data_IF_599758595822
#
_entry.id   IF_599758595822
#
_cell.length_a   1.000
_cell.length_b   1.000
_cell.length_c   1.000
_cell.angle_alpha   90.00
_cell.angle_beta   90.00
_cell.angle_gamma   90.00
#
_symmetry.space_group_name_H-M   'P 1'
#
loop_
_entity.id
_entity.type
_entity.pdbx_description
1 polymer ?
#
# COMPACT_ATOMS: atom_id res chain seq x y z
N UNK A 1 3.21 -11.06 -23.91
CA UNK A 1 2.72 -10.39 -22.50
C UNK A 1 3.89 -11.41 -21.38
N UNK A 2 5.12 -10.85 -20.74
CA UNK A 2 6.08 -11.35 -20.10
C UNK A 2 4.99 -12.19 -18.79
N UNK A 3 6.05 -13.17 -18.13
CA UNK A 3 5.06 -13.63 -17.08
C UNK A 3 5.45 -12.44 -15.93
N UNK A 4 6.30 -11.86 -15.83
CA UNK A 4 6.23 -11.01 -14.63
C UNK A 4 5.29 -9.94 -14.61
N UNK A 5 4.69 -9.22 -16.04
CA UNK A 5 3.91 -8.44 -16.08
C UNK A 5 2.34 -9.27 -15.78
N UNK A 6 2.11 -10.39 -15.85
CA UNK A 6 1.21 -11.15 -15.41
C UNK A 6 1.19 -10.79 -13.98
N UNK A 7 2.14 -11.46 -13.39
CA UNK A 7 1.93 -11.80 -11.49
C UNK A 7 2.00 -9.80 -11.09
N UNK A 8 2.44 -9.12 -11.70
CA UNK A 8 2.32 -7.69 -11.73
C UNK A 8 0.77 -7.22 -11.89
N UNK A 9 0.50 -7.67 -12.73
CA UNK A 9 -1.49 -7.04 -13.04
C UNK A 9 -1.91 -8.28 -11.65
N UNK A 10 -1.97 -9.19 -11.46
CA UNK A 10 -2.67 -9.85 -10.53
C UNK A 10 -1.91 -9.59 -8.62
N UNK A 11 -0.80 -9.22 -8.56
CA UNK A 11 -0.45 -8.21 -7.51
C UNK A 11 -0.99 -6.84 -7.45
N UNK A 12 -1.08 -5.57 -8.20
CA UNK A 12 -1.88 -4.51 -8.21
C UNK A 12 -3.09 -5.18 -7.89
N UNK A 13 -4.39 -6.18 -8.79
CA UNK A 13 -5.85 -6.78 -8.26
C UNK A 13 -5.53 -7.21 -6.77
N UNK A 14 -4.81 -7.81 -6.30
CA UNK A 14 -4.45 -8.16 -4.68
C UNK A 14 -4.33 -6.90 -3.86
N UNK A 15 -3.32 -5.89 -4.17
CA UNK A 15 -3.25 -5.15 -3.32
C UNK A 15 -4.48 -4.32 -3.54
N UNK A 16 -5.66 -4.15 -4.28
CA UNK A 16 -6.64 -3.04 -3.88
C UNK A 16 -7.45 -4.22 -3.11
N UNK A 17 -7.68 -5.44 -3.25
CA UNK A 17 -8.32 -6.40 -2.39
C UNK A 17 -8.09 -6.11 -1.14
N UNK A 18 -6.70 -6.35 -1.13
CA UNK A 18 -6.16 -6.43 0.71
C UNK A 18 -6.48 -4.59 1.16
N UNK A 19 -6.97 -3.73 0.34
CA UNK A 19 -7.24 -1.92 1.14
C UNK A 19 -8.86 -2.45 1.34
N UNK A 20 -9.72 -3.22 0.59
CA UNK A 20 -10.98 -3.16 1.19
C UNK A 20 -11.25 -4.30 2.17
N UNK A 21 -10.10 -5.01 2.57
CA UNK A 21 -9.98 -5.77 3.65
C UNK A 21 -9.75 -4.89 4.28
N UNK A 22 -8.76 -4.03 4.86
CA UNK A 22 -8.20 -3.41 5.82
C UNK A 22 -8.86 -2.46 6.00
N UNK A 23 -10.13 -1.98 5.09
CA UNK A 23 -11.15 -0.60 5.36
C UNK A 23 -12.45 -1.62 6.37
N UNK A 24 -12.34 -2.79 5.92
CA UNK A 24 -13.64 -3.52 6.48
C UNK A 24 -12.88 -4.18 7.40
N UNK A 25 -11.99 -4.92 7.89
CA UNK A 25 -11.17 -5.31 8.93
C UNK A 25 -10.88 -4.52 10.63
N UNK A 26 -10.01 -3.08 9.98
CA UNK A 26 -9.75 -2.45 10.67
C UNK A 26 -10.37 -1.90 11.40
N UNK A 27 -11.26 -1.17 10.19
CA UNK A 27 -12.00 0.33 10.94
C UNK A 27 -13.43 -0.21 10.87
N UNK A 28 -13.94 -1.50 9.98
CA UNK A 28 -16.07 -1.67 10.41
C UNK A 28 -15.95 -2.85 11.24
N UNK A 29 -15.27 -3.34 11.58
CA UNK A 29 -15.48 -5.01 12.39
C UNK A 29 -14.66 -4.47 13.54
N UNK A 30 -13.03 -4.29 13.84
CA UNK A 30 -12.25 -4.70 15.02
C UNK A 30 -12.32 -2.78 15.41
N UNK A 31 -11.71 -2.21 14.95
CA UNK A 31 -11.78 -0.33 15.21
C UNK A 31 -10.88 -0.45 16.63
N UNK A 32 -9.95 -1.39 16.78
CA UNK A 32 -9.08 -0.89 17.76
C UNK A 32 -8.38 0.46 18.02
N UNK A 33 -8.38 0.99 16.26
CA UNK A 33 -7.66 1.99 16.22
C UNK A 33 -8.51 3.24 17.21
N UNK A 34 -10.14 3.35 16.78
CA UNK A 34 -10.61 4.46 17.22
C UNK A 34 -10.96 4.16 19.45
N UNK A 35 -10.28 3.52 19.56
CA UNK A 35 -10.22 3.50 21.00
C UNK A 35 -9.21 4.32 21.74
N UNK A 36 -9.62 5.59 22.51
CA UNK A 36 -8.88 6.17 23.36
C UNK A 36 -7.83 6.09 24.36
N UNK A 37 -8.66 4.87 25.14
CA UNK A 37 -8.32 4.56 26.43
C UNK A 37 -7.40 3.63 26.40
N UNK A 38 -5.71 3.67 26.46
CA UNK A 38 -5.02 3.04 26.21
C UNK A 38 -5.27 1.42 26.99
N UNK A 39 -5.70 1.30 28.22
CA UNK A 39 -6.09 -0.07 28.76
C UNK A 39 -7.15 -0.51 28.21
N UNK A 40 -8.03 0.20 27.73
CA UNK A 40 -9.28 -0.42 27.12
C UNK A 40 -8.77 -0.78 25.49
N UNK A 41 -7.96 -0.26 24.95
CA UNK A 41 -7.34 -0.53 23.62
C UNK A 41 -6.71 -2.00 24.14
N UNK A 42 -5.75 -2.45 25.24
CA UNK A 42 -4.93 -3.57 25.16
C UNK A 42 -5.87 -4.86 25.51
N UNK A 43 -7.23 -4.53 26.03
CA UNK A 43 -8.48 -4.81 26.22
C UNK A 43 -9.00 -5.83 25.08
N UNK A 44 -9.37 -5.17 24.04
CA UNK A 44 -10.12 -4.94 22.39
C UNK A 44 -8.52 -5.85 21.98
N UNK A 45 -7.04 -5.52 22.14
CA UNK A 45 -6.26 -6.37 21.31
C UNK A 45 -6.21 -7.48 21.74
N UNK A 46 -6.60 -8.31 23.21
CA UNK A 46 -6.25 -9.71 23.48
C UNK A 46 -7.76 -10.16 22.74
N UNK A 47 -8.83 -9.70 23.24
CA UNK A 47 -9.90 -9.89 22.70
C UNK A 47 -9.98 -10.30 20.97
N UNK A 48 -9.32 -9.79 20.79
CA UNK A 48 -9.07 -10.21 18.80
C UNK A 48 -7.82 -10.26 18.50
N UNK A 49 -6.79 -10.66 19.03
CA UNK A 49 -5.84 -10.97 18.54
C UNK A 49 -5.17 -11.68 17.31
N UNK A 50 -6.38 -12.91 17.17
CA UNK A 50 -6.23 -13.73 16.05
C UNK A 50 -6.74 -13.00 14.61
N UNK A 51 -7.94 -12.31 15.04
CA UNK A 51 -8.20 -11.65 13.68
C UNK A 51 -7.14 -10.69 13.30
N UNK A 52 -6.80 -9.72 14.33
CA UNK A 52 -5.47 -8.69 13.67
C UNK A 52 -4.49 -9.15 13.72
N UNK A 53 -4.09 -10.36 13.68
CA UNK A 53 -2.83 -11.12 13.27
C UNK A 53 -3.13 -11.56 12.23
N UNK A 54 -4.10 -11.82 11.78
CA UNK A 54 -4.60 -12.47 10.21
C UNK A 54 -4.74 -11.39 9.49
N UNK A 55 -5.14 -9.92 9.90
CA UNK A 55 -5.47 -8.86 8.93
C UNK A 55 -4.04 -8.20 8.98
N UNK A 56 -3.28 -7.98 9.96
CA UNK A 56 -2.34 -7.67 9.59
C UNK A 56 -0.77 -8.53 8.61
N UNK A 57 -0.63 -9.42 8.35
CA UNK A 57 -0.58 -10.84 7.81
C UNK A 57 -0.56 -10.44 6.33
N UNK A 58 -2.47 -10.02 5.89
CA UNK A 58 -2.84 -10.14 4.69
C UNK A 58 -2.43 -8.59 3.99
N UNK A 59 -2.64 -7.73 4.99
CA UNK A 59 -2.80 -6.18 4.76
C UNK A 59 -1.55 -5.02 4.51
N UNK A 60 -0.82 -6.03 5.26
CA UNK A 60 0.75 -5.41 5.58
C UNK A 60 1.86 -6.31 5.12
N UNK A 61 1.88 -7.12 5.83
CA UNK A 61 3.19 -8.41 4.65
C UNK A 61 2.93 -8.71 3.49
N UNK A 62 1.45 -9.46 3.33
CA UNK A 62 1.76 -10.06 1.95
C UNK A 62 1.28 -9.29 1.08
N UNK A 63 0.57 -7.70 1.66
CA UNK A 63 0.70 -6.83 0.74
C UNK A 63 1.91 -6.42 0.19
N UNK A 64 2.71 -5.85 1.40
CA UNK A 64 4.25 -5.51 0.82
C UNK A 64 4.85 -6.58 0.16
N UNK A 65 5.02 -7.63 -0.06
CA UNK A 65 5.64 -8.90 -0.26
C UNK A 65 4.81 -8.52 -2.42
N UNK A 66 3.07 -8.24 -2.51
CA UNK A 66 2.62 -8.31 -3.93
C UNK A 66 3.45 -7.00 -4.13
N UNK A 67 3.56 -5.86 -3.48
CA UNK A 67 4.06 -4.41 -4.22
C UNK A 67 5.42 -4.64 -4.30
N UNK A 68 6.49 -5.63 -4.02
CA UNK A 68 7.59 -5.52 -4.63
C UNK A 68 7.27 -6.12 -6.06
N UNK A 69 6.59 -7.74 -5.96
CA UNK A 69 6.19 -8.10 -7.31
C UNK A 69 5.70 -6.75 -8.42
N UNK A 70 4.60 -5.86 -7.78
CA UNK A 70 4.15 -5.21 -8.81
C UNK A 70 5.39 -3.66 -9.08
N UNK A 71 6.39 -3.44 -8.29
CA UNK A 71 7.53 -2.24 -8.89
C UNK A 71 7.99 -3.04 -9.66
N UNK A 72 8.56 -4.47 -9.47
CA UNK A 72 9.46 -4.85 -10.71
C UNK A 72 8.97 -5.08 -11.96
N UNK A 73 7.64 -5.62 -12.07
CA UNK A 73 6.89 -5.24 -13.63
C UNK A 73 6.93 -4.02 -13.65
N UNK A 74 6.30 -2.99 -12.94
CA UNK A 74 6.31 -1.53 -13.44
C UNK A 74 7.45 -1.29 -14.36
N UNK A 75 9.01 -1.50 -13.42
CA UNK A 75 9.76 -1.05 -13.76
C UNK A 75 10.60 -2.15 -15.24
N UNK A 76 9.68 -3.26 -15.82
CA UNK A 76 10.04 -3.32 -17.16
C UNK A 76 9.33 -2.84 -17.52
N UNK A 77 8.10 -2.41 -17.46
CA UNK A 77 6.78 -2.06 -18.44
C UNK A 77 7.46 -0.78 -18.73
N UNK A 78 7.67 0.39 -17.79
CA UNK A 78 7.84 1.61 -17.87
C UNK A 78 9.50 1.80 -17.88
N UNK A 79 10.59 0.48 -18.95
CA UNK A 79 11.61 0.69 -19.48
C UNK A 79 12.77 0.99 -18.50
N UNK A 80 12.65 0.76 -17.33
CA UNK A 80 13.41 1.20 -16.10
C UNK A 80 14.43 1.41 -16.41
N UNK A 81 15.09 0.36 -17.29
CA UNK A 81 16.49 0.47 -17.46
C UNK A 81 17.14 1.52 -18.16
N UNK A 82 16.49 2.39 -19.09
CA UNK A 82 16.69 3.46 -19.93
C UNK A 82 16.02 4.90 -19.24
N UNK A 83 15.32 4.70 -18.38
CA UNK A 83 14.26 5.91 -17.77
C UNK A 83 14.48 5.72 -16.39
N UNK A 84 15.74 7.24 -16.26
CA UNK A 84 16.41 7.10 -14.43
C UNK A 84 15.11 7.46 -13.82
N UNK A 85 14.10 7.95 -14.09
CA UNK A 85 12.74 8.81 -13.45
C UNK A 85 11.75 7.28 -12.46
N UNK A 86 12.30 6.21 -13.53
CA UNK A 86 11.59 5.09 -13.10
C UNK A 86 12.24 4.16 -12.64
N UNK A 87 14.04 4.44 -12.66
CA UNK A 87 14.95 3.52 -11.38
C UNK A 87 14.23 4.14 -10.15
N UNK A 88 13.91 5.29 -9.85
CA UNK A 88 13.87 6.00 -8.38
C UNK A 88 12.57 5.74 -8.23
N UNK A 89 11.64 5.67 -9.05
CA UNK A 89 10.56 5.34 -8.99
C UNK A 89 10.68 4.02 -8.17
N UNK A 90 10.94 3.05 -9.09
CA UNK A 90 11.37 1.16 -8.30
C UNK A 90 11.69 1.58 -7.21
N UNK A 91 12.99 1.93 -6.96
CA UNK A 91 13.72 2.08 -5.47
C UNK A 91 12.36 2.61 -4.42
N UNK A 92 11.49 3.13 -4.62
CA UNK A 92 10.55 3.56 -3.31
C UNK A 92 9.57 3.40 -3.24
N UNK A 93 9.10 2.50 -4.13
CA UNK A 93 8.12 0.95 -4.27
C UNK A 93 8.71 -0.03 -3.77
N UNK A 94 9.87 -0.56 -3.49
CA UNK A 94 10.69 -1.35 -2.78
C UNK A 94 10.79 -1.06 -1.49
N UNK A 95 11.55 0.21 -1.19
CA UNK A 95 11.35 0.97 0.27
C UNK A 95 9.81 0.94 0.79
N UNK A 96 9.13 1.37 0.09
CA UNK A 96 7.51 1.04 0.87
C UNK A 96 7.38 -0.15 0.93
N UNK A 97 7.33 -1.07 0.27
CA UNK A 97 7.15 -2.31 0.46
C UNK A 97 7.94 -3.19 1.47
N UNK A 98 9.21 -3.12 1.80
CA UNK A 98 9.95 -3.10 3.31
C UNK A 98 9.51 -2.27 4.30
N UNK A 99 8.90 -0.89 4.36
CA UNK A 99 8.37 -0.08 5.28
C UNK A 99 6.90 -1.13 5.53
N UNK A 100 6.10 -1.59 4.68
CA UNK A 100 4.59 -1.84 5.10
C UNK A 100 4.51 -3.23 5.56
N UNK A 101 5.97 -4.08 5.04
CA UNK A 101 6.41 -5.47 5.69
C UNK A 101 6.52 -5.14 7.26
N UNK A 102 7.66 -4.56 7.58
CA UNK A 102 7.99 -4.30 8.64
C UNK A 102 7.13 -3.87 9.91
N UNK A 103 6.52 -2.57 9.42
CA UNK A 103 5.08 -2.57 10.16
C UNK A 103 4.64 -3.31 10.36
N UNK A 104 4.01 -4.62 9.83
CA UNK A 104 2.84 -5.05 9.98
C UNK A 104 3.78 -6.54 10.68
N UNK A 105 5.19 -6.89 10.56
CA UNK A 105 5.83 -7.90 11.42
C UNK A 105 6.08 -7.44 13.12
N UNK A 106 5.88 -5.83 12.83
CA UNK A 106 6.33 -4.92 14.14
C UNK A 106 4.90 -5.51 15.13
N UNK A 107 3.90 -4.65 14.19
CA UNK A 107 2.58 -4.75 15.23
C UNK A 107 2.01 -6.38 15.84
N UNK A 108 2.52 -7.26 14.69
CA UNK A 108 2.52 -8.75 15.02
C UNK A 108 3.12 -8.99 16.38
N UNK A 109 4.53 -8.73 16.60
CA UNK A 109 5.26 -9.47 17.21
C UNK A 109 5.28 -8.57 18.89
N UNK A 110 4.73 -7.25 18.76
CA UNK A 110 4.33 -6.40 19.46
C UNK A 110 3.08 -6.55 20.06
N UNK A 111 2.09 -6.81 19.20
CA UNK A 111 0.70 -7.52 20.26
C UNK A 111 0.98 -8.55 21.00
N UNK A 112 2.04 -9.68 20.23
CA UNK A 112 2.08 -10.67 21.21
C UNK A 112 2.35 -10.76 22.48
N UNK A 113 3.42 -9.54 22.55
CA UNK A 113 4.17 -9.28 23.66
C UNK A 113 3.27 -8.49 25.21
N UNK A 114 2.65 -7.58 24.34
CA UNK A 114 1.27 -6.90 25.07
C UNK A 114 0.51 -7.50 25.41
N UNK A 115 -0.04 -9.01 24.84
CA UNK A 115 -0.99 -9.76 25.20
C UNK A 115 -0.51 -10.50 26.44
N UNK A 116 0.99 -11.41 26.30
CA UNK A 116 1.09 -12.02 27.17
C UNK A 116 1.44 -11.15 28.58
N UNK A 117 1.55 -9.81 28.58
CA UNK A 117 1.71 -9.01 29.39
C UNK A 117 0.49 -8.39 30.45
N UNK A 118 -0.23 -8.65 29.71
CA UNK A 118 -2.08 -7.77 29.79
C UNK A 118 -2.66 -8.87 31.14
N UNK A 119 -2.02 -9.50 31.05
CA UNK A 119 -2.42 -10.58 32.35
C UNK A 119 -2.07 -10.35 33.80
N UNK A 120 -0.80 -9.29 33.58
CA UNK A 120 -0.02 -9.31 35.27
C UNK A 120 0.07 -7.87 35.18
N UNK A 121 -0.41 -6.96 34.40
CA UNK A 121 -0.10 -5.50 34.39
C UNK A 121 -0.83 -4.67 33.48
N UNK A 122 -2.12 -4.49 33.16
CA UNK A 122 -2.55 -3.37 32.04
C UNK A 122 -1.95 -2.20 32.10
N UNK A 123 -1.31 -2.05 32.84
CA UNK A 123 -0.94 -0.30 32.84
C UNK A 123 0.57 -0.19 31.70
N UNK A 124 1.19 -1.40 32.58
CA UNK A 124 2.48 -1.55 32.11
C UNK A 124 2.07 -1.91 30.48
N UNK A 125 1.63 -2.99 30.13
CA UNK A 125 0.97 -3.59 28.71
C UNK A 125 0.63 -2.39 27.88
N UNK A 126 -0.10 -1.32 28.23
CA UNK A 126 -0.38 -0.25 27.59
C UNK A 126 0.78 1.22 27.34
N UNK A 127 1.64 0.86 28.04
CA UNK A 127 2.78 1.60 27.96
C UNK A 127 3.74 1.05 26.97
N UNK A 128 3.66 -0.13 27.25
CA UNK A 128 4.40 -0.96 26.11
C UNK A 128 3.94 -0.78 24.72
N UNK A 129 2.36 -1.09 24.34
CA UNK A 129 1.65 -1.00 23.28
C UNK A 129 1.76 0.43 22.33
N UNK A 130 1.90 1.85 23.76
CA UNK A 130 2.10 2.85 23.06
C UNK A 130 3.31 3.06 22.23
N UNK A 131 4.32 2.73 22.64
CA UNK A 131 5.64 2.50 22.17
C UNK A 131 5.58 1.50 20.59
N UNK A 132 4.65 0.53 20.64
CA UNK A 132 4.90 -0.21 19.61
C UNK A 132 4.01 0.35 18.87
N UNK A 133 2.78 0.96 18.71
CA UNK A 133 2.14 1.50 17.77
C UNK A 133 2.30 3.09 17.50
N UNK A 134 3.22 3.39 18.19
CA UNK A 134 4.73 4.81 17.39
C UNK A 134 4.84 4.09 16.17
N UNK A 135 5.50 3.23 16.68
CA UNK A 135 6.64 2.63 15.77
C UNK A 135 6.47 2.05 14.18
N UNK A 136 4.92 1.10 14.71
CA UNK A 136 4.13 0.81 13.95
C UNK A 136 3.75 2.02 12.75
N UNK A 137 3.07 3.03 13.54
CA UNK A 137 2.73 4.12 12.43
C UNK A 137 3.59 4.82 11.93
N UNK A 138 5.06 5.19 12.26
CA UNK A 138 5.66 6.03 11.78
C UNK A 138 6.71 5.07 10.76
N UNK A 139 6.68 3.68 10.53
CA UNK A 139 6.85 2.89 9.59
C UNK A 139 6.13 2.73 8.55
N UNK A 140 4.74 3.01 7.91
CA UNK A 140 3.63 3.02 7.72
C UNK A 140 2.80 2.56 7.66
N UNK A 141 2.20 2.60 9.21
CA UNK A 141 1.18 2.28 9.82
C UNK A 141 0.02 3.00 9.69
N UNK A 142 0.54 4.66 9.66
CA UNK A 142 -0.30 5.68 10.08
C UNK A 142 -0.11 7.24 9.13
N UNK A 143 1.15 6.56 8.51
CA UNK A 143 1.72 7.99 7.23
C UNK A 143 1.74 7.10 6.12
N UNK A 144 1.45 7.79 4.45
CA UNK A 144 1.42 7.07 3.44
C UNK A 144 2.54 7.70 2.48
N UNK A 145 3.28 8.61 2.73
CA UNK A 145 4.23 9.45 2.35
C UNK A 145 4.87 8.70 1.33
N UNK A 146 5.59 7.50 1.22
CA UNK A 146 6.47 6.85 0.48
C UNK A 146 5.52 6.23 -0.49
N UNK A 147 4.13 6.03 0.06
CA UNK A 147 3.61 5.64 -1.07
C UNK A 147 3.31 6.12 -1.74
N UNK A 148 2.65 8.01 -1.29
CA UNK A 148 2.63 9.16 -2.28
C UNK A 148 3.25 9.28 -2.98
N UNK A 149 4.77 9.60 -2.98
CA UNK A 149 6.19 9.79 -3.92
C UNK A 149 5.98 8.68 -4.78
N UNK A 150 5.92 7.23 -4.12
CA UNK A 150 6.17 6.08 -5.52
C UNK A 150 4.94 6.31 -6.44
N UNK A 151 3.59 7.13 -6.05
CA UNK A 151 2.58 7.08 -6.85
C UNK A 151 2.93 8.61 -8.30
N UNK A 152 3.29 9.05 -7.10
CA UNK A 152 3.78 10.58 -8.42
C UNK A 152 4.72 10.35 -8.91
N UNK A 153 6.16 9.68 -8.75
CA UNK A 153 6.97 9.49 -9.52
C UNK A 153 6.52 8.38 -11.01
N UNK A 154 5.66 7.44 -10.27
CA UNK A 154 4.78 6.47 -11.90
C UNK A 154 3.89 7.44 -12.59
N UNK A 155 3.11 8.72 -11.82
CA UNK A 155 2.37 9.00 -12.66
C UNK A 155 3.82 10.21 -13.09
N UNK A 156 4.22 10.33 -12.78
CA UNK A 156 5.39 11.76 -14.06
C UNK A 156 5.80 10.81 -14.98
N UNK A 157 6.38 9.68 -14.56
CA UNK A 157 6.85 8.61 -15.88
C UNK A 157 5.67 8.30 -16.72
N UNK A 158 4.94 8.28 -16.28
CA UNK A 158 3.39 7.95 -17.30
C UNK A 158 2.83 8.70 -18.17
N UNK A 159 2.79 10.17 -17.53
CA UNK A 159 2.82 11.44 -18.68
C UNK A 159 3.65 11.54 -19.60
N UNK A 160 4.90 11.74 -19.36
CA UNK A 160 6.03 11.76 -20.05
C UNK A 160 6.43 10.45 -21.15
N UNK A 161 6.21 9.46 -21.12
CA UNK A 161 6.42 8.20 -22.09
C UNK A 161 5.43 7.61 -22.67
N UNK A 162 4.11 7.90 -22.36
CA UNK A 162 3.33 7.56 -22.98
C UNK A 162 2.30 5.84 -22.74
N UNK A 163 3.23 5.16 -21.65
CA UNK A 163 3.19 3.64 -21.89
C UNK A 163 2.21 3.67 -20.38
N UNK A 164 1.30 4.41 -20.02
CA UNK A 164 0.41 4.48 -19.18
C UNK A 164 -0.72 5.69 -20.10
N UNK A 165 -1.94 4.93 -19.66
CA UNK A 165 -3.02 5.88 -20.15
C UNK A 165 -2.58 7.57 -19.19
N UNK A 166 -3.25 8.71 -20.53
CA UNK A 166 -2.70 9.73 -19.61
C UNK A 166 -3.92 10.01 -18.62
N UNK A 167 -5.10 9.62 -18.85
CA UNK A 167 -6.51 9.87 -17.77
C UNK A 167 -5.69 9.32 -16.14
N UNK A 168 -5.41 7.85 -16.62
CA UNK A 168 -4.34 7.12 -15.30
C UNK A 168 -3.47 8.22 -14.60
N UNK A 169 -2.58 8.75 -15.65
CA UNK A 169 -1.81 9.00 -14.84
C UNK A 169 -1.76 10.58 -14.40
N UNK A 170 -2.81 11.54 -14.44
CA UNK A 170 -3.63 12.50 -14.42
C UNK A 170 -4.23 11.85 -12.81
N UNK A 171 -4.80 11.00 -12.62
CA UNK A 171 -5.56 10.57 -11.41
C UNK A 171 -4.51 10.01 -10.37
N UNK A 172 -3.24 9.62 -10.92
CA UNK A 172 -2.59 9.42 -9.93
C UNK A 172 -1.36 10.37 -9.61
N UNK A 173 -1.78 11.45 -10.14
CA UNK A 173 -1.16 12.57 -9.43
C UNK A 173 -1.99 13.33 -8.39
N UNK A 174 -3.28 12.73 -8.26
CA UNK A 174 -4.55 13.08 -6.92
C UNK A 174 -4.07 12.21 -5.72
N UNK A 175 -3.90 11.27 -6.30
CA UNK A 175 -3.70 10.02 -5.60
C UNK A 175 -1.94 9.82 -4.63
N UNK A 176 -1.03 10.51 -5.49
CA UNK A 176 -0.18 10.20 -4.99
C UNK A 176 0.29 11.58 -4.06
N UNK A 177 -0.25 12.85 -4.19
CA UNK A 177 -1.01 14.36 -3.98
C UNK A 177 -1.67 14.05 -2.02
N UNK A 178 -2.57 13.08 -2.32
CA UNK A 178 -3.20 12.59 -0.50
C UNK A 178 -2.07 11.91 0.12
N UNK A 179 -1.27 10.98 -0.38
CA UNK A 179 -0.58 10.45 0.34
C UNK A 179 0.62 11.38 0.90
N UNK A 180 0.84 11.98 -0.30
CA UNK A 180 2.48 13.24 0.60
C UNK A 180 1.44 13.98 1.62
N UNK A 181 0.65 14.43 2.03
CA UNK A 181 0.17 15.27 2.26
C UNK A 181 -0.86 14.54 3.41
N UNK A 182 -0.65 13.48 3.57
CA UNK A 182 -1.17 12.57 4.95
C UNK A 182 -0.09 12.74 6.02
N UNK A 183 1.18 13.17 5.56
CA UNK A 183 2.10 13.70 7.15
C UNK A 183 1.65 14.92 7.97
N UNK A 184 1.12 15.50 7.21
CA UNK A 184 0.13 16.68 7.91
C UNK A 184 -0.81 16.37 8.93
N UNK A 185 -0.25 16.77 10.01
CA UNK A 185 -0.78 16.19 11.40
C UNK A 185 -2.49 16.51 11.68
N UNK A 186 -2.96 17.85 10.88
CA UNK A 186 -4.27 18.45 10.25
C UNK A 186 -5.02 17.74 9.88
N UNK A 187 -4.58 16.93 8.79
CA UNK A 187 -4.96 16.81 7.50
C UNK A 187 -4.89 15.06 7.25
N UNK A 188 -3.99 14.55 8.40
CA UNK A 188 -3.39 13.41 8.17
C UNK A 188 -4.54 11.60 7.88
N UNK A 189 -5.77 11.96 8.81
CA UNK A 189 -6.69 10.97 8.94
C UNK A 189 -7.27 11.34 7.50
N UNK A 190 -8.01 12.53 7.03
CA UNK A 190 -8.56 12.43 5.72
C UNK A 190 -7.55 12.08 4.80
N UNK A 191 -6.59 12.61 4.54
CA UNK A 191 -5.69 12.13 3.55
C UNK A 191 -4.83 10.96 3.76
N UNK A 192 -4.83 10.60 4.40
CA UNK A 192 -4.65 8.93 4.58
C UNK A 192 -6.38 8.07 3.72
N UNK A 193 -6.69 8.44 4.55
CA UNK A 193 -8.15 8.02 4.21
C UNK A 193 -8.69 8.24 2.37
N UNK A 194 -7.92 9.18 1.94
CA UNK A 194 -8.43 9.87 0.37
C UNK A 194 -7.29 8.98 0.24
N UNK A 195 -5.98 8.87 0.53
CA UNK A 195 -5.29 7.78 -0.28
C UNK A 195 -5.44 6.24 -0.58
N UNK A 196 -5.80 5.51 0.63
CA UNK A 196 -6.76 4.49 0.82
C UNK A 196 -7.58 4.34 -0.34
N UNK A 197 -8.72 5.13 -0.23
CA UNK A 197 -10.09 4.94 -0.99
C UNK A 197 -9.44 5.07 -2.46
N UNK A 198 -8.97 5.82 -3.37
CA UNK A 198 -8.70 6.30 -4.40
C UNK A 198 -7.63 4.97 -4.67
N UNK A 199 -6.69 4.62 -4.07
CA UNK A 199 -5.33 3.60 -4.14
C UNK A 199 -6.56 2.02 -4.69
N UNK A 200 -7.78 2.21 -4.43
CA UNK A 200 -8.57 0.88 -4.66
C UNK A 200 -9.03 1.11 -6.07
N UNK A 201 -9.25 2.36 -6.13
CA UNK A 201 -9.55 2.16 -7.95
C UNK A 201 -8.46 2.54 -8.47
N UNK A 202 -7.28 3.02 -8.36
CA UNK A 202 -5.75 2.96 -9.03
C UNK A 202 -5.02 1.70 -9.11
N UNK A 203 -5.16 1.03 -8.04
CA UNK A 203 -4.73 -0.60 -8.26
C UNK A 203 -5.55 -1.36 -9.43
N UNK A 204 -6.50 -1.04 -9.10
CA UNK A 204 -7.73 -2.21 -9.78
C UNK A 204 -7.84 -1.49 -11.44
N UNK A 205 -7.40 -0.12 -12.12
CA UNK A 205 -6.91 0.33 -13.30
C UNK A 205 -5.78 -0.18 -13.65
N UNK A 206 -4.83 -0.33 -12.64
CA UNK A 206 -3.51 -0.88 -13.09
C UNK A 206 -3.16 -2.02 -13.01
N UNK A 207 -4.15 -3.09 -12.52
CA UNK A 207 -4.11 -4.48 -12.48
C UNK A 207 -5.08 -4.71 -13.75
N UNK A 208 -5.87 -4.05 -13.85
CA UNK A 208 -6.28 -4.54 -15.34
C UNK A 208 -5.51 -4.09 -17.16
N UNK A 209 -5.22 -2.72 -16.49
CA UNK A 209 -4.20 -2.22 -17.46
C UNK A 209 -2.96 -3.08 -17.86
N UNK A 210 -2.86 -4.00 -16.59
CA UNK A 210 -1.41 -4.80 -17.26
C UNK A 210 -1.53 -5.91 -16.97
N UNK A 211 -2.69 -6.60 -17.32
CA UNK A 211 -3.32 -8.09 -17.61
C UNK A 211 -3.86 -8.24 -19.13
N UNK A 212 -3.84 -6.45 -19.63
CA UNK A 212 -4.91 -6.55 -21.17
C UNK A 212 -3.48 -6.16 -22.39
N UNK A 213 -3.64 -7.33 -23.07
CA UNK A 213 -2.58 -7.26 -24.13
C UNK A 213 -2.03 -5.90 -24.94
N UNK A 214 -1.34 -5.47 -25.37
CA UNK A 214 -1.05 -4.54 -26.35
C UNK A 214 -1.68 -4.76 -27.13
N UNK A 215 -2.78 -3.93 -27.75
CA UNK A 215 -3.41 -4.04 -29.05
C UNK A 215 -2.52 -4.29 -30.27
N UNK A 216 -2.81 -5.26 -31.40
CA UNK A 216 -1.28 -5.29 -32.04
C UNK A 216 -1.77 -4.15 -33.10
N UNK A 217 -0.49 -3.37 -33.36
CA UNK A 217 -0.38 -2.44 -34.16
C UNK A 217 -1.10 -2.63 -35.39
N UNK A 218 -2.21 -2.22 -35.64
CA UNK A 218 -2.34 -2.02 -37.49
C UNK A 218 -1.96 -2.17 -38.25
N UNK A 219 -0.55 -3.44 -38.53
CA UNK A 219 0.45 -2.47 -39.79
C UNK A 219 -1.02 -1.88 -40.71
N UNK A 220 -0.47 -0.49 -41.52
CA UNK A 220 -1.56 -0.04 -42.89
C UNK A 220 -0.37 -0.93 -43.73
N UNK A 221 -0.45 -2.08 -43.96
CA UNK A 221 -0.07 -2.31 -45.57
C UNK A 221 -0.39 -0.84 -46.37
N UNK A 222 0.64 -0.33 -46.62
CA UNK A 222 0.19 0.33 -47.98
C UNK A 222 0.01 -0.37 -49.12
N UNK A 223 -1.43 -0.72 -49.40
CA UNK A 223 -1.43 -1.03 -50.86
C UNK A 223 -1.26 -0.25 -51.81
N UNK A 224 0.54 -0.18 -52.23
CA UNK A 224 0.32 0.10 -53.68
C UNK A 224 -0.52 -0.23 -54.67
N UNK A 225 -0.88 0.63 -55.24
CA UNK A 225 -1.83 0.18 -56.44
C UNK A 225 -1.79 1.89 -57.23
#
# INVERSE_FOLDING_TARGET
>A
MSQLQKWGGAAALYEALAYIVGFVGFIAIVNVGGIADPAAKVTALVENQGLLTALHLIVYVAWGASLVVLSLALHERLDGAHTPLMRIATAFGLIWALLVIASGMIYNVGMEAVVALAPADLNQAATVWLAIEAVFNGLGGGVEVVGGIWVLLLSGVGLRHGRLPRLFSLFGLIVGAAGLFSVIPALSELMASIFGLTQIIWFTWLGINLLRQPAPIRQHVAATA
#
